data_IF_908539058809
#
_entry.id   IF_908539058809
#
_cell.length_a   1.000
_cell.length_b   1.000
_cell.length_c   1.000
_cell.angle_alpha   90.00
_cell.angle_beta   90.00
_cell.angle_gamma   90.00
#
_symmetry.space_group_name_H-M   'P 1'
#
loop_
_entity.id
_entity.type
_entity.pdbx_description
1 polymer ?
#
# COMPACT_ATOMS: atom_id res chain seq x y z
N UNK A 1 32.53 21.65 61.98
CA UNK A 1 31.80 21.12 62.18
C UNK A 1 29.94 21.77 60.77
N UNK A 2 30.10 22.99 60.11
CA UNK A 2 29.64 23.47 59.11
C UNK A 2 30.44 22.95 58.22
N UNK A 3 31.19 23.01 57.68
CA UNK A 3 31.27 22.82 56.33
C UNK A 3 31.30 21.11 56.36
N UNK A 4 31.82 19.80 57.39
CA UNK A 4 31.61 18.71 57.24
C UNK A 4 29.94 18.41 57.12
N UNK A 5 29.17 19.07 57.54
CA UNK A 5 27.90 18.64 56.82
C UNK A 5 27.74 19.34 55.77
N UNK A 6 27.91 20.18 55.22
CA UNK A 6 27.98 20.74 53.67
C UNK A 6 28.90 19.50 52.87
N UNK A 7 29.88 18.77 53.23
CA UNK A 7 30.69 18.27 52.01
C UNK A 7 29.94 16.80 52.48
N UNK A 8 28.97 16.34 53.24
CA UNK A 8 28.23 15.73 53.38
C UNK A 8 26.60 15.96 52.91
N UNK A 9 26.63 16.56 52.66
CA UNK A 9 25.25 16.90 52.21
C UNK A 9 25.22 16.62 50.43
N UNK A 10 26.72 17.35 50.08
CA UNK A 10 27.42 16.90 48.82
C UNK A 10 27.22 16.12 48.17
N UNK A 11 28.11 15.27 49.16
CA UNK A 11 28.59 13.48 48.92
C UNK A 11 26.91 13.00 48.90
N UNK A 12 25.91 13.28 49.72
CA UNK A 12 24.72 12.69 49.21
C UNK A 12 23.97 13.15 48.41
N UNK A 13 23.83 14.31 48.04
CA UNK A 13 23.70 14.33 46.36
C UNK A 13 24.31 14.07 45.07
N UNK A 14 25.61 14.15 45.61
CA UNK A 14 26.42 13.70 44.42
C UNK A 14 25.87 11.85 44.14
N UNK A 15 26.05 11.06 45.17
CA UNK A 15 25.51 9.75 45.25
C UNK A 15 24.06 9.65 44.61
N UNK A 16 23.06 10.46 45.22
CA UNK A 16 21.88 10.58 44.68
C UNK A 16 21.67 10.82 43.54
N UNK A 17 22.44 11.31 42.90
CA UNK A 17 22.50 11.82 41.16
C UNK A 17 23.39 11.05 40.83
N UNK A 18 24.09 9.65 41.23
CA UNK A 18 24.74 8.78 40.11
C UNK A 18 24.07 7.89 39.43
N UNK A 19 23.71 7.44 38.53
CA UNK A 19 23.03 6.22 37.46
C UNK A 19 23.77 5.41 38.44
N UNK A 20 22.94 4.86 39.24
CA UNK A 20 23.66 3.36 39.45
C UNK A 20 23.21 2.38 38.71
N UNK A 21 24.06 1.38 38.16
CA UNK A 21 24.06 0.67 37.06
C UNK A 21 24.46 -1.02 37.30
N UNK A 22 23.64 -1.87 37.16
CA UNK A 22 24.03 -3.33 37.73
C UNK A 22 24.22 -4.29 35.81
N UNK A 23 25.34 -4.65 35.78
CA UNK A 23 25.39 -5.93 35.10
C UNK A 23 24.84 -6.67 35.19
N UNK A 24 23.72 -7.62 34.15
CA UNK A 24 23.27 -9.18 34.41
C UNK A 24 23.20 -9.25 32.96
N UNK A 25 24.38 -10.35 32.99
CA UNK A 25 24.21 -11.61 31.98
C UNK A 25 24.33 -10.79 30.63
N UNK A 26 25.63 -9.89 30.51
CA UNK A 26 26.04 -8.81 30.12
C UNK A 26 25.15 -7.56 29.13
N UNK A 27 24.16 -7.26 30.02
CA UNK A 27 23.36 -6.37 29.74
C UNK A 27 23.00 -5.72 31.03
N UNK A 28 23.49 -4.25 30.73
CA UNK A 28 23.73 -3.15 31.94
C UNK A 28 22.14 -2.37 32.44
N UNK A 29 22.18 -2.90 33.46
CA UNK A 29 20.48 -2.18 33.94
C UNK A 29 20.64 -1.14 34.90
N UNK A 30 19.64 -0.10 34.84
CA UNK A 30 19.95 1.34 36.14
C UNK A 30 18.91 1.07 36.76
N UNK A 31 19.03 1.19 38.32
CA UNK A 31 18.18 1.03 39.52
C UNK A 31 16.73 1.28 39.00
N UNK A 32 16.59 2.80 38.66
CA UNK A 32 15.54 3.37 39.13
C UNK A 32 14.48 2.91 38.14
N UNK A 33 14.60 2.21 36.95
CA UNK A 33 13.32 1.69 36.20
C UNK A 33 14.05 0.03 35.83
N UNK A 34 15.03 -0.34 36.05
CA UNK A 34 15.84 -1.76 35.86
C UNK A 34 15.53 -2.21 34.11
N UNK A 35 15.50 -0.54 33.68
CA UNK A 35 15.77 -0.46 32.11
C UNK A 35 17.01 -0.53 31.29
N UNK A 36 17.47 -1.74 30.65
CA UNK A 36 18.23 -1.84 29.70
C UNK A 36 18.94 -0.52 29.33
N UNK A 37 20.25 -0.29 29.66
CA UNK A 37 20.90 0.94 29.02
C UNK A 37 21.34 0.19 27.64
N UNK A 38 21.22 0.26 26.75
CA UNK A 38 21.23 -0.10 25.21
C UNK A 38 22.51 0.99 24.53
N UNK A 39 23.27 0.27 24.23
CA UNK A 39 24.68 1.19 23.52
C UNK A 39 23.96 1.30 22.16
N UNK A 40 24.47 2.55 21.87
CA UNK A 40 23.67 3.54 20.44
C UNK A 40 24.47 2.25 19.41
N UNK A 41 23.41 2.00 18.88
CA UNK A 41 24.38 1.04 17.39
C UNK A 41 23.87 2.49 16.20
N UNK A 42 24.98 2.16 15.73
CA UNK A 42 24.89 3.31 14.51
C UNK A 42 23.48 2.74 13.49
N UNK A 43 22.62 3.63 13.26
CA UNK A 43 21.82 3.51 12.09
C UNK A 43 22.37 4.26 10.77
N UNK A 44 21.95 3.23 9.50
CA UNK A 44 21.46 4.15 8.48
C UNK A 44 20.20 5.12 8.47
N UNK A 45 20.55 5.88 7.26
CA UNK A 45 18.77 6.88 7.10
C UNK A 45 18.41 5.49 6.25
N UNK A 46 16.99 5.76 6.01
CA UNK A 46 15.97 4.76 5.13
C UNK A 46 16.21 5.28 3.90
N UNK A 47 16.50 4.50 2.86
CA UNK A 47 16.54 4.82 1.33
C UNK A 47 14.55 4.29 1.43
N UNK A 48 14.04 5.17 0.44
CA UNK A 48 12.71 5.26 -0.41
C UNK A 48 12.99 5.90 -1.83
N UNK A 49 12.38 4.55 -2.13
CA UNK A 49 12.58 4.24 -3.87
C UNK A 49 11.11 4.11 -4.32
N UNK A 50 10.64 4.29 -5.73
CA UNK A 50 9.54 4.30 -6.41
C UNK A 50 9.29 3.13 -7.28
N UNK A 51 10.22 1.85 -7.41
CA UNK A 51 10.00 1.35 -8.53
C UNK A 51 10.56 -0.10 -7.64
N UNK A 52 10.16 -1.75 -8.34
CA UNK A 52 10.61 -2.60 -7.79
C UNK A 52 12.33 -2.82 -8.23
N UNK A 53 12.61 -2.61 -9.35
CA UNK A 53 13.34 -2.50 -9.86
C UNK A 53 14.93 -2.25 -9.22
N UNK A 54 14.78 -1.07 -8.84
CA UNK A 54 16.05 0.06 -8.00
C UNK A 54 15.81 0.00 -6.49
N UNK A 55 14.57 -0.98 -6.16
CA UNK A 55 14.75 -1.86 -4.45
C UNK A 55 15.36 -3.35 -5.06
N UNK A 56 15.29 -4.18 -5.77
CA UNK A 56 15.87 -4.58 -6.01
C UNK A 56 18.04 -4.67 -6.45
N UNK A 57 17.82 -3.76 -6.67
CA UNK A 57 19.14 -3.69 -7.06
C UNK A 57 20.00 -3.43 -5.60
N UNK A 58 19.56 -2.18 -4.95
CA UNK A 58 19.64 -1.95 -3.94
C UNK A 58 19.79 -2.79 -3.14
N UNK A 59 19.07 -4.13 -2.74
CA UNK A 59 19.06 -5.26 -1.71
C UNK A 59 19.96 -5.77 -2.19
N UNK A 60 20.78 -5.92 -3.55
CA UNK A 60 21.74 -6.98 -3.66
C UNK A 60 23.00 -6.29 -3.12
N UNK A 61 22.98 -5.29 -3.27
CA UNK A 61 24.24 -4.27 -2.79
C UNK A 61 24.52 -4.45 -1.49
N UNK A 62 23.21 -4.49 -0.66
CA UNK A 62 23.32 -4.12 0.67
C UNK A 62 23.88 -5.61 1.77
N UNK A 63 23.37 -6.21 0.49
CA UNK A 63 23.82 -8.26 0.86
C UNK A 63 25.05 -8.22 1.37
N UNK A 64 26.39 -7.50 0.34
CA UNK A 64 27.43 -7.67 0.42
C UNK A 64 28.00 -7.03 1.66
N UNK A 65 27.52 -6.51 2.45
CA UNK A 65 28.18 -5.45 3.04
C UNK A 65 27.41 -6.37 4.88
N UNK A 66 25.85 -7.16 4.71
CA UNK A 66 25.02 -7.46 5.60
C UNK A 66 25.39 -9.34 5.83
N UNK A 67 25.77 -9.35 6.96
CA UNK A 67 26.34 -10.50 7.61
C UNK A 67 24.87 -11.64 7.55
N UNK A 68 23.40 -10.88 7.89
CA UNK A 68 22.36 -11.60 8.51
C UNK A 68 21.52 -11.23 7.23
N UNK A 69 20.34 -12.01 7.50
CA UNK A 69 19.80 -12.02 6.47
C UNK A 69 18.59 -10.99 5.64
N UNK A 70 18.03 -10.20 5.28
CA UNK A 70 17.14 -9.41 4.98
C UNK A 70 15.70 -10.08 5.05
N UNK A 71 14.82 -9.31 5.25
CA UNK A 71 13.51 -9.72 5.97
C UNK A 71 12.73 -8.20 4.59
N UNK A 72 12.34 -8.87 3.68
CA UNK A 72 11.27 -8.15 3.06
C UNK A 72 9.39 -8.20 2.57
N UNK A 73 9.51 -7.22 3.39
CA UNK A 73 7.52 -7.10 3.77
C UNK A 73 6.91 -7.00 2.59
N UNK A 74 6.07 -7.17 2.01
CA UNK A 74 4.92 -6.77 0.95
C UNK A 74 3.38 -6.78 1.29
N UNK A 75 3.33 -5.04 1.10
CA UNK A 75 2.07 -4.35 0.81
C UNK A 75 1.37 -4.66 -0.68
N UNK A 76 0.40 -4.02 -0.80
CA UNK A 76 -0.65 -3.94 -2.20
C UNK A 76 0.05 -2.95 -2.83
N UNK A 77 0.58 -1.62 -2.29
CA UNK A 77 1.57 -0.57 -3.03
C UNK A 77 2.51 -0.11 -2.37
N UNK A 78 3.38 -1.08 -1.22
CA UNK A 78 4.71 -0.95 -0.42
C UNK A 78 5.45 -1.98 -0.18
N UNK A 79 6.70 -1.74 -0.17
CA UNK A 79 7.49 -2.94 -0.18
C UNK A 79 8.61 -2.67 1.49
N UNK A 80 8.48 -2.86 1.84
CA UNK A 80 9.87 -2.69 3.18
C UNK A 80 10.55 -3.40 3.08
N UNK A 81 11.81 -3.42 3.20
CA UNK A 81 13.28 -4.34 3.88
C UNK A 81 13.78 -4.02 5.10
N UNK A 82 13.67 -4.76 6.04
CA UNK A 82 14.32 -4.39 6.91
C UNK A 82 15.40 -5.70 7.47
N UNK A 83 16.25 -5.00 8.33
CA UNK A 83 17.70 -6.10 8.76
C UNK A 83 17.04 -7.23 9.45
N UNK A 84 17.98 -7.91 10.26
CA UNK A 84 17.74 -9.42 10.88
C UNK A 84 17.17 -8.68 12.43
N UNK A 85 17.04 -9.13 13.34
CA UNK A 85 16.51 -8.92 14.81
C UNK A 85 18.26 -8.21 15.28
N UNK A 86 19.12 -7.68 15.81
CA UNK A 86 20.19 -6.80 16.34
C UNK A 86 20.13 -7.37 17.60
N UNK A 87 20.94 -8.00 18.73
CA UNK A 87 21.15 -8.15 20.00
C UNK A 87 19.90 -7.59 21.40
N UNK A 88 19.39 -6.58 20.58
CA UNK A 88 18.35 -5.84 21.63
C UNK A 88 16.92 -6.19 20.95
N UNK A 89 17.10 -6.91 19.75
CA UNK A 89 15.58 -7.66 19.31
C UNK A 89 14.64 -6.42 18.44
N UNK A 90 15.77 -5.32 17.99
CA UNK A 90 15.41 -4.22 17.22
C UNK A 90 15.70 -4.25 15.78
N UNK A 91 15.03 -4.06 14.93
CA UNK A 91 14.97 -3.91 13.76
C UNK A 91 15.43 -2.62 12.90
N UNK A 92 16.30 -2.27 12.02
CA UNK A 92 16.63 -1.07 10.96
C UNK A 92 16.04 -1.60 9.81
N UNK A 93 15.01 -0.32 9.49
CA UNK A 93 14.58 -0.07 8.35
C UNK A 93 15.18 0.51 7.30
N UNK A 94 15.65 -0.23 6.81
CA UNK A 94 16.82 -0.17 5.55
C UNK A 94 15.88 0.06 3.84
N UNK A 95 15.35 -0.31 3.80
CA UNK A 95 14.43 0.38 2.43
C UNK A 95 13.06 0.50 2.39
N UNK A 96 12.70 1.17 1.48
CA UNK A 96 11.38 1.31 1.35
C UNK A 96 10.95 1.84 -0.05
N UNK A 97 9.99 0.85 -0.77
CA UNK A 97 9.50 1.09 -2.00
C UNK A 97 8.17 1.14 -1.82
N UNK A 98 7.76 2.08 -2.72
CA UNK A 98 6.18 2.74 -3.53
C UNK A 98 5.38 2.95 -4.52
N UNK A 99 4.70 2.34 -5.10
CA UNK A 99 3.73 2.51 -6.07
C UNK A 99 3.61 4.12 -6.41
N UNK A 100 4.29 4.02 -7.60
CA UNK A 100 3.41 5.21 -8.25
C UNK A 100 2.24 5.33 -9.04
N UNK A 101 1.32 4.31 -8.24
CA UNK A 101 0.32 4.18 -8.88
C UNK A 101 -0.67 5.81 -8.53
N UNK A 102 -1.78 6.09 -9.50
CA UNK A 102 -2.54 7.23 -9.57
C UNK A 102 -3.67 6.80 -8.25
N UNK A 103 -4.32 8.09 -8.02
CA UNK A 103 -5.72 8.01 -6.93
C UNK A 103 -6.55 7.94 -7.65
N UNK A 104 -6.88 6.94 -7.70
CA UNK A 104 -8.59 6.73 -7.97
C UNK A 104 -9.79 6.69 -7.65
N UNK A 105 -10.64 7.47 -7.46
CA UNK A 105 -11.87 8.09 -6.71
C UNK A 105 -12.65 6.95 -7.18
N UNK A 106 -13.13 5.88 -5.98
CA UNK A 106 -14.20 5.29 -5.81
C UNK A 106 -15.45 5.28 -5.41
N UNK A 107 -16.34 4.61 -5.70
CA UNK A 107 -17.34 4.88 -4.31
C UNK A 107 -18.26 6.42 -4.90
N UNK A 108 -17.94 6.87 -5.51
CA UNK A 108 -18.95 8.37 -5.39
C UNK A 108 -19.20 8.07 -7.03
N UNK A 109 -20.06 8.98 -7.09
CA UNK A 109 -20.96 9.58 -8.58
C UNK A 109 -20.12 10.74 -8.91
N UNK A 110 -19.87 10.37 -10.06
CA UNK A 110 -18.80 11.81 -10.83
C UNK A 110 -19.70 12.05 -11.93
N UNK A 111 -19.25 12.51 -12.90
CA UNK A 111 -19.72 13.23 -14.67
C UNK A 111 -19.86 12.17 -15.18
N UNK A 112 -20.16 12.23 -16.78
CA UNK A 112 -19.85 10.90 -17.53
C UNK A 112 -18.29 11.44 -18.18
N UNK A 113 -18.40 11.92 -18.42
CA UNK A 113 -16.80 13.34 -18.90
C UNK A 113 -16.05 12.66 -17.84
N UNK A 114 -15.91 12.80 -16.48
CA UNK A 114 -14.81 12.40 -15.95
C UNK A 114 -14.57 10.83 -15.60
N UNK A 115 -16.12 9.99 -15.65
CA UNK A 115 -15.64 9.16 -15.84
C UNK A 115 -15.05 8.32 -16.75
N UNK A 116 -15.14 8.51 -18.12
CA UNK A 116 -14.65 8.78 -19.74
C UNK A 116 -13.15 8.79 -19.27
N UNK A 117 -12.84 10.16 -18.49
CA UNK A 117 -11.31 10.07 -18.82
C UNK A 117 -10.85 9.62 -17.79
N UNK A 118 -11.11 9.09 -16.63
CA UNK A 118 -10.85 8.05 -15.72
C UNK A 118 -10.87 6.84 -15.99
N UNK A 119 -11.34 6.20 -17.05
CA UNK A 119 -11.67 4.88 -17.26
C UNK A 119 -10.16 4.88 -18.23
N UNK A 120 -10.26 5.87 -19.47
CA UNK A 120 -8.98 5.91 -20.16
C UNK A 120 -7.43 5.99 -19.80
N UNK A 121 -7.47 6.94 -18.49
CA UNK A 121 -6.21 7.39 -18.18
C UNK A 121 -5.72 6.56 -16.82
N UNK A 122 -6.47 6.23 -16.65
CA UNK A 122 -6.32 5.18 -14.75
C UNK A 122 -6.23 3.51 -14.66
N UNK A 123 -6.88 3.30 -15.99
CA UNK A 123 -7.60 1.67 -16.21
C UNK A 123 -6.69 0.98 -17.51
N UNK A 124 -5.69 -0.61 -17.19
CA UNK A 124 -5.18 -0.67 -18.35
C UNK A 124 -6.31 -1.02 -19.73
N UNK A 125 -6.03 -1.39 -20.75
CA UNK A 125 -6.88 -2.07 -21.90
C UNK A 125 -7.63 -3.22 -22.06
N UNK A 126 -8.86 -3.01 -21.58
CA UNK A 126 -9.82 -4.33 -21.74
C UNK A 126 -10.63 -4.33 -22.62
N UNK A 127 -11.26 -5.32 -23.09
CA UNK A 127 -12.63 -5.45 -23.56
C UNK A 127 -13.90 -4.69 -23.10
N UNK A 128 -13.92 -4.98 -21.53
CA UNK A 128 -14.43 -4.38 -20.80
C UNK A 128 -14.62 -3.20 -20.56
N UNK A 129 -13.51 -2.69 -19.95
CA UNK A 129 -13.21 -1.16 -20.43
C UNK A 129 -13.96 -0.13 -21.41
N UNK A 130 -13.20 -0.98 -22.48
CA UNK A 130 -14.14 -0.41 -23.88
C UNK A 130 -15.60 -0.16 -24.42
N UNK A 131 -15.65 -1.32 -23.94
CA UNK A 131 -17.80 -2.02 -24.06
C UNK A 131 -18.55 -0.91 -22.39
N UNK A 132 -17.49 -0.53 -21.60
CA UNK A 132 -18.39 0.60 -20.63
C UNK A 132 -17.85 1.82 -21.09
N UNK A 133 -17.32 2.28 -21.66
CA UNK A 133 -16.77 3.78 -22.27
C UNK A 133 -18.28 3.82 -23.05
N UNK A 134 -18.30 2.85 -24.41
CA UNK A 134 -19.13 2.78 -25.24
C UNK A 134 -20.42 3.16 -24.67
N UNK A 135 -20.74 2.43 -23.63
CA UNK A 135 -22.18 2.01 -23.02
C UNK A 135 -22.27 3.99 -22.38
N UNK A 136 -21.65 4.15 -21.82
CA UNK A 136 -21.43 5.44 -20.74
C UNK A 136 -21.86 6.90 -22.24
N UNK A 137 -20.71 6.96 -23.30
CA UNK A 137 -21.04 7.64 -24.04
C UNK A 137 -22.34 7.44 -24.68
N UNK A 138 -23.18 6.40 -25.36
CA UNK A 138 -24.62 6.30 -25.80
C UNK A 138 -25.31 7.00 -24.93
N UNK A 139 -25.41 6.44 -23.38
CA UNK A 139 -26.17 7.05 -22.57
C UNK A 139 -26.08 8.68 -22.35
N UNK A 140 -24.80 9.34 -22.81
CA UNK A 140 -24.87 11.05 -22.40
C UNK A 140 -25.54 11.59 -23.79
N UNK A 141 -25.56 10.80 -24.58
CA UNK A 141 -25.83 11.45 -25.93
C UNK A 141 -26.97 12.18 -26.14
N UNK A 142 -28.31 11.42 -25.50
CA UNK A 142 -29.69 11.18 -25.31
C UNK A 142 -30.57 12.21 -24.65
N UNK A 143 -31.14 12.77 -24.93
CA UNK A 143 -32.43 13.50 -24.28
C UNK A 143 -33.15 13.49 -23.54
N UNK A 144 -33.33 12.47 -23.43
CA UNK A 144 -34.47 11.64 -22.58
C UNK A 144 -34.30 10.46 -22.06
N UNK A 145 -34.10 10.17 -20.96
CA UNK A 145 -33.79 9.00 -19.80
C UNK A 145 -35.02 8.54 -19.04
N UNK A 146 -35.60 7.49 -18.93
CA UNK A 146 -36.65 7.06 -18.60
C UNK A 146 -35.19 5.89 -17.22
N UNK A 147 -35.29 5.64 -16.28
CA UNK A 147 -34.48 4.60 -15.20
C UNK A 147 -35.34 3.76 -14.29
N UNK A 148 -35.32 2.29 -14.65
CA UNK A 148 -36.49 1.16 -14.16
C UNK A 148 -35.25 0.62 -13.63
N UNK A 149 -34.93 0.47 -11.69
CA UNK A 149 -34.14 -0.44 -11.22
C UNK A 149 -34.77 -1.04 -10.72
N UNK A 150 -34.25 -2.45 -10.34
CA UNK A 150 -35.25 -3.29 -9.80
C UNK A 150 -34.59 -3.90 -8.47
N UNK A 151 -33.06 -3.35 -8.36
CA UNK A 151 -32.50 -2.71 -7.00
C UNK A 151 -30.66 -4.34 -7.65
N UNK A 152 -31.00 -5.21 -8.34
CA UNK A 152 -30.33 -5.95 -9.12
C UNK A 152 -29.78 -5.50 -10.46
N UNK A 153 -30.29 -4.49 -11.05
CA UNK A 153 -29.95 -3.83 -12.28
C UNK A 153 -30.54 -2.77 -12.68
N UNK A 154 -30.19 -1.71 -13.76
CA UNK A 154 -30.71 -0.81 -14.51
C UNK A 154 -30.88 -0.64 -16.10
N UNK A 155 -31.93 -0.46 -16.09
CA UNK A 155 -32.45 -0.61 -17.31
C UNK A 155 -32.72 0.73 -18.23
N UNK A 156 -31.90 1.28 -18.82
CA UNK A 156 -32.22 3.05 -19.18
C UNK A 156 -32.64 2.95 -20.87
N UNK A 157 -33.96 3.30 -20.28
CA UNK A 157 -35.20 3.23 -21.41
C UNK A 157 -34.39 4.69 -22.65
N UNK A 158 -33.71 5.01 -24.00
CA UNK A 158 -33.54 5.46 -24.58
C UNK A 158 -34.39 6.52 -25.41
N UNK A 159 -34.72 7.83 -25.19
CA UNK A 159 -35.70 8.22 -26.25
C UNK A 159 -35.47 9.50 -26.88
N UNK A 160 -35.57 9.60 -28.61
CA UNK A 160 -35.44 10.10 -28.85
C UNK A 160 -36.62 11.11 -29.88
N UNK A 161 -36.95 12.17 -29.24
CA UNK A 161 -38.33 12.25 -29.78
C UNK A 161 -39.53 12.15 -28.94
N UNK A 162 -40.28 11.83 -29.74
CA UNK A 162 -41.80 11.22 -29.05
C UNK A 162 -41.56 9.51 -29.25
N UNK A 163 -40.32 8.80 -30.09
CA UNK A 163 -40.18 7.24 -29.97
C UNK A 163 -39.39 6.87 -29.06
N UNK A 164 -39.64 5.70 -28.62
CA UNK A 164 -38.58 5.20 -27.78
C UNK A 164 -37.44 4.18 -28.59
N UNK A 165 -35.91 4.49 -28.85
CA UNK A 165 -34.99 3.75 -29.69
C UNK A 165 -34.55 2.72 -29.05
N UNK A 166 -34.93 2.38 -27.64
CA UNK A 166 -34.24 1.09 -27.26
C UNK A 166 -34.06 1.26 -26.10
N UNK A 167 -33.83 -0.34 -25.58
CA UNK A 167 -33.58 -0.60 -23.94
C UNK A 167 -32.55 -0.65 -23.67
N UNK A 168 -31.47 -0.06 -23.09
CA UNK A 168 -30.07 -0.45 -22.75
C UNK A 168 -29.92 -1.16 -21.58
N UNK A 169 -29.71 -2.24 -21.37
CA UNK A 169 -29.24 -2.69 -20.00
C UNK A 169 -27.98 -2.48 -19.74
N UNK A 170 -27.91 -1.90 -18.58
CA UNK A 170 -26.57 -1.47 -17.44
C UNK A 170 -25.98 -2.65 -17.06
N UNK A 171 -24.88 -3.32 -17.06
CA UNK A 171 -24.02 -4.15 -16.55
C UNK A 171 -24.08 -3.90 -15.01
N UNK A 172 -25.05 -5.04 -14.30
CA UNK A 172 -24.76 -4.22 -12.51
C UNK A 172 -23.01 -4.42 -12.19
N UNK A 173 -22.68 -5.32 -12.81
CA UNK A 173 -20.81 -5.90 -12.28
C UNK A 173 -19.93 -5.79 -14.05
N UNK A 174 -19.08 -5.18 -13.53
CA UNK A 174 -18.10 -4.64 -14.59
C UNK A 174 -16.99 -4.72 -14.02
N UNK A 175 -16.11 -6.11 -14.59
CA UNK A 175 -14.51 -6.43 -13.92
C UNK A 175 -13.63 -5.46 -15.16
N UNK A 176 -12.82 -4.41 -14.60
CA UNK A 176 -11.84 -3.60 -14.58
C UNK A 176 -10.12 -4.40 -14.01
N UNK A 177 -10.07 -3.17 -14.89
CA UNK A 177 -8.01 -3.68 -14.47
C UNK A 177 -7.52 -2.01 -14.07
N UNK A 178 -7.83 -1.23 -12.81
CA UNK A 178 -7.29 -0.28 -12.25
C UNK A 178 -5.44 -0.12 -12.14
N UNK A 179 -5.32 0.93 -12.27
CA UNK A 179 -3.76 0.92 -11.94
C UNK A 179 -3.48 1.16 -10.71
N UNK A 180 -3.03 0.14 -9.71
CA UNK A 180 -3.35 -0.06 -8.54
C UNK A 180 -1.94 -0.43 -7.37
N UNK A 181 -1.34 -0.50 -8.11
CA UNK A 181 0.61 -0.99 -7.86
C UNK A 181 1.19 -0.65 -8.88
N UNK A 182 2.53 -1.57 -8.27
CA UNK A 182 3.80 -1.06 -9.11
C UNK A 182 3.63 -1.80 -10.67
N UNK A 183 4.44 -0.70 -11.49
CA UNK A 183 3.73 -1.07 -13.13
C UNK A 183 4.51 -2.35 -13.65
N UNK A 184 5.94 -2.49 -12.43
CA UNK A 184 6.30 -3.89 -13.33
C UNK A 184 5.67 -4.91 -13.05
N UNK A 185 4.31 -5.51 -12.25
CA UNK A 185 3.71 -6.38 -12.24
C UNK A 185 2.40 -6.45 -12.69
N UNK A 186 1.81 -7.45 -12.89
CA UNK A 186 0.37 -7.14 -13.27
C UNK A 186 -0.25 -6.49 -12.36
N UNK A 187 -1.04 -5.50 -13.10
CA UNK A 187 -2.88 -4.77 -12.10
C UNK A 187 -3.69 -5.68 -12.18
N UNK A 188 -4.46 -5.56 -10.85
CA UNK A 188 -5.12 -6.63 -10.22
C UNK A 188 -6.29 -6.60 -11.28
N UNK A 189 -6.96 -7.13 -11.45
CA UNK A 189 -8.49 -7.38 -12.14
C UNK A 189 -9.61 -7.72 -11.01
N UNK A 190 -10.00 -6.63 -11.23
CA UNK A 190 -11.42 -6.16 -9.94
C UNK A 190 -12.80 -6.38 -10.60
N UNK A 191 -13.86 -6.60 -9.60
CA UNK A 191 -15.46 -6.61 -9.70
C UNK A 191 -15.61 -5.08 -9.69
N UNK A 192 -16.56 -4.37 -10.44
CA UNK A 192 -17.38 -3.06 -9.48
C UNK A 192 -18.69 -2.97 -10.06
N UNK A 193 -19.48 -3.15 -8.52
CA UNK A 193 -20.62 -2.54 -9.42
C UNK A 193 -20.96 -0.82 -9.81
N UNK A 194 -21.31 -1.16 -11.03
CA UNK A 194 -21.48 0.26 -11.93
C UNK A 194 -22.87 0.87 -11.63
N UNK A 195 -23.15 1.72 -11.74
CA UNK A 195 -24.60 2.43 -11.07
C UNK A 195 -24.48 3.78 -11.76
N UNK A 196 -25.86 4.31 -12.30
CA UNK A 196 -26.32 5.82 -12.95
C UNK A 196 -26.86 6.17 -12.22
N UNK A 197 -26.76 7.49 -12.02
CA UNK A 197 -28.31 8.28 -10.93
C UNK A 197 -29.57 9.06 -11.70
N UNK A 198 -30.11 9.55 -11.27
CA UNK A 198 -31.37 10.00 -11.51
C UNK A 198 -30.84 11.40 -12.91
N UNK A 199 -29.75 12.42 -12.42
CA UNK A 199 -28.62 13.43 -13.11
C UNK A 199 -27.71 12.91 -13.82
N UNK A 200 -27.66 11.39 -13.89
CA UNK A 200 -26.87 10.98 -15.26
C UNK A 200 -25.61 11.14 -15.09
N UNK A 201 -25.47 11.11 -13.52
CA UNK A 201 -23.97 10.93 -13.31
C UNK A 201 -23.78 9.03 -12.50
N UNK A 202 -22.56 8.76 -12.95
CA UNK A 202 -21.95 7.45 -12.99
C UNK A 202 -20.79 7.15 -11.88
N UNK A 203 -20.97 6.18 -11.14
CA UNK A 203 -19.97 5.79 -10.46
C UNK A 203 -19.69 4.14 -10.59
N UNK A 204 -18.95 3.81 -9.94
CA UNK A 204 -18.04 2.32 -9.35
C UNK A 204 -17.61 2.32 -8.31
N UNK A 205 -18.65 1.04 -7.75
CA UNK A 205 -18.27 0.76 -6.35
C UNK A 205 -17.72 -0.40 -6.31
N UNK A 206 -16.66 -0.17 -5.18
CA UNK A 206 -15.70 -1.79 -5.21
C UNK A 206 -16.40 -2.75 -4.92
N UNK A 207 -16.30 -3.87 -5.38
CA UNK A 207 -17.77 -5.31 -5.43
C UNK A 207 -16.68 -6.96 -4.80
N UNK A 208 -15.38 -6.65 -4.77
CA UNK A 208 -14.44 -7.29 -4.60
C UNK A 208 -14.08 -7.86 -2.97
N UNK A 209 -14.77 -6.89 -2.14
CA UNK A 209 -14.65 -6.98 -0.44
C UNK A 209 -12.89 -6.86 -0.38
N UNK A 210 -11.88 -5.88 -1.46
CA UNK A 210 -10.91 -6.18 -1.21
C UNK A 210 -9.54 -6.86 -1.50
N UNK A 211 -10.25 -8.09 -2.19
CA UNK A 211 -9.65 -9.34 -2.76
C UNK A 211 -8.06 -8.74 -3.67
N UNK A 212 -8.58 -7.90 -4.47
CA UNK A 212 -7.39 -7.51 -5.34
C UNK A 212 -5.78 -6.83 -4.28
N UNK A 213 -6.06 -6.71 -3.18
CA UNK A 213 -5.42 -6.56 -2.12
C UNK A 213 -3.86 -7.57 -2.31
N UNK A 214 -4.98 -8.45 -2.09
CA UNK A 214 -4.02 -10.23 -1.85
C UNK A 214 -3.31 -10.70 -3.19
N UNK A 215 -4.17 -10.05 -4.46
CA UNK A 215 -3.43 -10.26 -5.61
C UNK A 215 -2.45 -9.62 -6.05
N UNK A 216 -2.31 -8.65 -5.55
CA UNK A 216 -1.51 -7.42 -5.67
C UNK A 216 -0.15 -7.77 -5.01
N UNK A 217 -0.40 -8.16 -3.83
CA UNK A 217 0.82 -8.56 -2.53
C UNK A 217 1.51 -10.05 -3.23
N UNK A 218 0.32 -10.94 -3.92
CA UNK A 218 1.44 -12.20 -4.90
C UNK A 218 1.97 -11.69 -6.09
N UNK A 219 1.41 -11.24 -6.71
CA UNK A 219 2.16 -10.70 -8.37
C UNK A 219 3.68 -10.06 -7.51
N UNK A 220 3.48 -9.11 -6.32
CA UNK A 220 4.70 -8.43 -6.03
C UNK A 220 5.60 -9.25 -5.29
N UNK A 221 5.42 -10.40 -4.72
CA UNK A 221 5.71 -11.37 -4.25
C UNK A 221 6.76 -11.96 -4.97
N UNK A 222 5.52 -12.62 -6.11
CA UNK A 222 6.44 -13.29 -7.49
C UNK A 222 7.53 -12.63 -7.69
N UNK A 223 7.03 -11.53 -8.45
CA UNK A 223 8.09 -10.37 -9.19
C UNK A 223 9.70 -10.39 -8.00
N UNK A 224 9.50 -10.38 -6.94
CA UNK A 224 10.49 -10.55 -5.94
C UNK A 224 11.51 -11.76 -5.90
N UNK A 225 10.29 -12.53 -5.79
CA UNK A 225 11.07 -14.09 -5.74
C UNK A 225 12.19 -14.76 -7.13
N UNK A 226 11.46 -13.85 -7.80
CA UNK A 226 12.33 -14.28 -9.34
C UNK A 226 13.30 -13.60 -10.04
N UNK A 227 13.50 -11.96 -9.73
CA UNK A 227 14.99 -11.70 -9.83
C UNK A 227 15.64 -11.82 -8.06
N UNK A 228 15.12 -12.16 -7.23
CA UNK A 228 16.05 -12.29 -6.14
C UNK A 228 16.35 -13.60 -5.43
N UNK A 229 16.09 -15.01 -6.37
CA UNK A 229 16.16 -16.24 -6.66
C UNK A 229 17.60 -16.52 -5.67
N UNK A 230 18.57 -16.61 -6.28
CA UNK A 230 19.47 -16.52 -5.45
C UNK A 230 20.10 -16.24 -4.17
N UNK A 231 19.43 -15.20 -4.23
CA UNK A 231 19.62 -14.65 -2.86
C UNK A 231 18.43 -15.69 -1.40
N UNK A 232 17.57 -15.65 -1.82
CA UNK A 232 16.44 -16.37 -1.42
C UNK A 232 17.31 -17.92 -0.95
N UNK A 233 17.44 -18.68 -2.39
CA UNK A 233 18.25 -20.10 -1.91
C UNK A 233 19.42 -20.25 -0.97
N UNK A 234 20.19 -18.55 -1.37
CA UNK A 234 21.48 -18.53 -0.25
C UNK A 234 20.89 -18.31 1.39
N UNK A 235 19.55 -18.57 1.60
CA UNK A 235 18.96 -17.85 2.95
C UNK A 235 19.38 -16.41 3.17
N UNK A 236 19.75 -15.36 2.08
CA UNK A 236 20.60 -14.09 2.84
C UNK A 236 19.07 -12.93 2.66
N UNK A 237 17.95 -13.44 1.49
CA UNK A 237 16.41 -12.63 1.75
C UNK A 237 15.47 -13.74 2.80
N UNK A 238 14.77 -12.79 2.83
CA UNK A 238 13.60 -13.66 3.02
C UNK A 238 12.77 -12.39 2.53
N UNK A 239 11.59 -12.82 1.90
CA UNK A 239 10.08 -12.36 1.16
C UNK A 239 9.38 -13.11 2.31
N UNK A 240 8.14 -11.99 2.86
CA UNK A 240 6.82 -12.44 3.58
C UNK A 240 6.08 -11.77 2.79
#
# INVERSE_FOLDING_TARGET
MLKEAIEKIQELVESRNKVQTIDIEGTTYTELALSPIKERIPHCDRMDFCNLEMLIENIKTELDDHNLPLRVLVKEREVNVYSSYDRYKDREHIFRSTAQAPNIEFNQYMSVETMIIMLQTNFAESENRNNLIQLISRISSENKIEMTDDGMGQKVAVTQGVSVKGTVTVPPLVKLIPFRTFYEVDQPEQMFLFRIDKNMNVALFDADGGAWKASCQCEIKKYLIDYLYAEIEDGKVIVG
#
